data_IF_887330350699
#
_entry.id   IF_887330350699
#
_cell.length_a   1.000
_cell.length_b   1.000
_cell.length_c   1.000
_cell.angle_alpha   90.00
_cell.angle_beta   90.00
_cell.angle_gamma   90.00
#
_symmetry.space_group_name_H-M   'P 1'
#
loop_
_entity.id
_entity.type
_entity.pdbx_description
1 polymer ?
#
# COMPACT_ATOMS: atom_id res chain seq x y z
N UNK A 1 29.04 -3.41 11.54
CA UNK A 1 27.64 -2.41 11.55
C UNK A 1 26.17 -2.85 10.14
N UNK A 2 27.56 -3.61 9.28
CA UNK A 2 26.27 -4.25 8.57
C UNK A 2 25.02 -5.57 9.50
N UNK A 3 25.83 -6.18 10.05
CA UNK A 3 25.07 -7.34 10.96
C UNK A 3 23.82 -6.44 11.43
N UNK A 4 23.98 -5.15 12.66
CA UNK A 4 22.76 -4.34 13.03
C UNK A 4 21.61 -4.36 12.00
N UNK A 5 21.53 -4.24 11.29
CA UNK A 5 21.00 -4.14 9.79
C UNK A 5 20.40 -5.18 9.13
N UNK A 6 20.80 -6.39 9.65
CA UNK A 6 20.61 -7.64 9.24
C UNK A 6 19.15 -8.12 9.99
N UNK A 7 19.26 -7.87 11.32
CA UNK A 7 18.77 -8.25 12.53
C UNK A 7 17.51 -7.10 12.76
N UNK A 8 17.67 -6.11 12.39
CA UNK A 8 16.25 -5.15 12.02
C UNK A 8 15.53 -5.51 11.04
N UNK A 9 15.69 -6.41 10.13
CA UNK A 9 14.48 -6.61 9.41
C UNK A 9 13.49 -7.84 9.64
N UNK A 10 13.92 -8.54 10.77
CA UNK A 10 13.44 -9.73 10.94
C UNK A 10 12.65 -9.62 12.43
N UNK A 11 11.41 -9.19 11.83
CA UNK A 11 10.17 -9.36 12.94
C UNK A 11 9.88 -7.80 13.85
N UNK A 12 9.15 -7.39 13.06
CA UNK A 12 8.22 -6.05 13.91
C UNK A 12 7.35 -6.56 14.45
N UNK A 13 7.23 -6.82 15.45
CA UNK A 13 5.46 -7.06 15.77
C UNK A 13 4.84 -5.78 16.46
N UNK A 14 3.14 -6.11 16.29
CA UNK A 14 2.44 -5.23 16.91
C UNK A 14 2.71 -5.03 18.33
N UNK A 15 3.58 -4.41 19.30
CA UNK A 15 3.43 -4.27 20.69
C UNK A 15 2.46 -3.33 21.16
N UNK A 16 1.46 -3.54 21.60
CA UNK A 16 1.10 -2.68 22.32
C UNK A 16 -0.61 -1.95 21.49
N UNK A 17 -0.53 -2.51 20.37
CA UNK A 17 -2.28 -2.18 19.78
C UNK A 17 -3.11 -2.66 20.19
N UNK A 18 -4.14 -2.81 20.05
CA UNK A 18 -5.61 -2.92 20.02
C UNK A 18 -6.33 -3.47 18.45
N UNK A 19 -6.80 -4.31 18.53
CA UNK A 19 -7.85 -4.40 17.38
C UNK A 19 -9.20 -3.30 17.57
N UNK A 20 -9.19 -3.18 16.02
CA UNK A 20 -10.27 -1.95 15.99
C UNK A 20 -11.94 -2.88 15.74
N UNK A 21 -12.92 -2.13 16.61
CA UNK A 21 -14.72 -2.45 15.92
C UNK A 21 -14.55 -3.00 14.64
N UNK A 22 -14.88 -3.92 13.90
CA UNK A 22 -15.24 -4.18 13.06
C UNK A 22 -15.77 -2.70 12.38
N UNK A 23 -15.67 -2.58 11.00
CA UNK A 23 -16.13 -1.38 10.02
C UNK A 23 -15.89 0.19 10.80
N UNK A 24 -15.21 0.31 12.00
CA UNK A 24 -15.28 1.36 12.58
C UNK A 24 -13.81 2.48 12.09
N UNK A 25 -13.50 1.64 10.98
CA UNK A 25 -12.07 2.53 10.12
C UNK A 25 -12.62 2.72 8.94
N UNK A 26 -14.12 3.12 8.36
CA UNK A 26 -14.25 2.29 6.80
C UNK A 26 -13.61 3.34 5.69
N UNK A 27 -12.42 4.05 5.77
CA UNK A 27 -11.28 4.44 5.17
C UNK A 27 -10.19 3.35 5.09
N UNK A 28 -10.07 2.65 5.92
CA UNK A 28 -8.84 1.46 5.70
C UNK A 28 -9.00 0.59 4.53
N UNK A 29 -8.28 0.97 3.82
CA UNK A 29 -8.34 -0.22 2.45
C UNK A 29 -7.13 -1.20 2.57
N UNK A 30 -7.69 -2.37 2.30
CA UNK A 30 -6.40 -3.11 2.11
C UNK A 30 -6.48 -3.61 0.23
N UNK A 31 -5.40 -3.58 0.17
CA UNK A 31 -4.95 -3.59 -1.34
C UNK A 31 -3.82 -4.89 -1.40
N UNK A 32 -4.60 -5.62 -2.79
CA UNK A 32 -4.02 -6.86 -3.21
C UNK A 32 -3.76 -6.13 -4.94
N UNK A 33 -2.01 -6.28 -5.24
CA UNK A 33 -1.27 -5.67 -5.76
C UNK A 33 -0.83 -7.15 -6.89
N UNK A 34 -1.35 -7.12 -7.99
CA UNK A 34 -0.74 -8.09 -9.00
C UNK A 34 -0.06 -7.78 -10.10
N UNK A 35 1.63 -7.34 -9.80
CA UNK A 35 2.56 -7.57 -11.04
C UNK A 35 2.98 -8.40 -12.23
N UNK A 36 2.79 -8.27 -13.00
CA UNK A 36 3.47 -9.34 -14.56
C UNK A 36 4.75 -8.55 -14.41
N UNK A 37 5.47 -8.38 -14.34
CA UNK A 37 7.19 -8.68 -14.99
C UNK A 37 7.56 -9.79 -16.11
N UNK A 38 8.62 -9.37 -16.83
CA UNK A 38 9.31 -10.69 -17.63
C UNK A 38 9.47 -12.13 -16.80
N UNK A 39 9.96 -11.64 -15.72
CA UNK A 39 10.12 -12.54 -14.66
C UNK A 39 8.80 -13.28 -14.04
N UNK A 40 7.87 -13.13 -14.57
CA UNK A 40 6.58 -13.98 -14.14
C UNK A 40 5.01 -12.93 -13.56
N UNK A 41 4.39 -13.46 -12.71
CA UNK A 41 3.29 -12.80 -11.34
C UNK A 41 3.68 -13.10 -10.02
N UNK A 42 3.74 -11.64 -9.55
CA UNK A 42 4.27 -11.86 -8.10
C UNK A 42 2.81 -11.03 -8.06
N UNK A 43 2.66 -11.34 -6.33
CA UNK A 43 1.45 -10.66 -6.08
C UNK A 43 1.89 -10.43 -4.67
N UNK A 44 1.80 -8.93 -3.87
CA UNK A 44 1.63 -8.57 -2.97
C UNK A 44 0.84 -7.65 -2.32
N UNK A 45 0.42 -7.75 -0.80
CA UNK A 45 -0.49 -6.41 -0.31
C UNK A 45 0.23 -5.50 -0.06
N UNK A 46 -0.75 -4.41 0.62
CA UNK A 46 -0.47 -3.15 1.17
C UNK A 46 -1.53 -2.80 1.59
N UNK A 47 -1.40 -1.89 2.54
CA UNK A 47 -2.89 -0.58 3.11
C UNK A 47 -2.90 0.38 2.49
N UNK A 48 -3.86 1.30 2.25
CA UNK A 48 -4.46 2.46 1.86
C UNK A 48 -5.38 3.01 2.85
N UNK A 49 -5.48 4.14 2.29
CA UNK A 49 -6.74 5.15 2.72
C UNK A 49 -7.75 5.50 1.45
N UNK A 50 -8.85 5.36 1.44
CA UNK A 50 -9.81 5.91 1.02
C UNK A 50 -10.34 7.23 1.08
N UNK A 51 -9.74 8.06 -0.13
CA UNK A 51 -9.89 9.21 0.03
C UNK A 51 -11.07 9.77 -0.64
N UNK A 52 -11.19 9.08 -1.66
CA UNK A 52 -12.94 9.51 -2.81
C UNK A 52 -13.48 8.54 -2.98
N UNK A 53 -14.82 8.01 -2.95
CA UNK A 53 -15.42 7.42 -3.46
C UNK A 53 -14.51 6.42 -4.64
N UNK A 54 -14.15 6.36 -5.02
CA UNK A 54 -13.55 5.70 -6.48
C UNK A 54 -11.69 6.07 -6.55
N UNK A 55 -11.30 6.32 -5.13
CA UNK A 55 -10.00 6.49 -4.93
C UNK A 55 -9.25 6.56 -3.84
N UNK A 56 -8.27 5.29 -3.83
CA UNK A 56 -6.88 4.64 -2.47
C UNK A 56 -5.65 5.68 -2.49
N UNK A 57 -5.57 6.05 -1.23
CA UNK A 57 -4.23 6.56 -1.29
C UNK A 57 -3.37 5.25 -0.78
N UNK A 58 -2.09 5.08 -1.07
CA UNK A 58 -1.26 4.38 -0.47
C UNK A 58 0.17 4.66 -0.57
N UNK A 59 1.16 3.76 -0.27
CA UNK A 59 2.45 4.46 -0.60
C UNK A 59 3.21 3.82 -1.99
N UNK A 60 4.34 4.74 -2.45
CA UNK A 60 4.20 4.86 -3.77
C UNK A 60 5.05 3.38 -4.07
N UNK A 61 5.69 3.57 -2.90
CA UNK A 61 6.68 1.97 -3.03
C UNK A 61 5.47 0.45 -3.56
N UNK A 62 3.95 0.41 -3.10
CA UNK A 62 3.45 -0.24 -3.09
C UNK A 62 2.89 -0.84 -4.97
N UNK A 63 3.39 0.12 -5.59
CA UNK A 63 3.93 -0.12 -7.59
C UNK A 63 2.41 -0.42 -7.52
N UNK A 64 1.60 0.44 -7.50
CA UNK A 64 -0.22 0.56 -7.73
C UNK A 64 -0.23 1.63 -9.34
N UNK A 65 -0.13 0.74 -10.33
CA UNK A 65 0.17 0.97 -12.16
C UNK A 65 -1.00 2.29 -11.69
N UNK A 66 -0.85 3.94 -11.81
CA UNK A 66 -1.82 5.01 -11.70
C UNK A 66 -1.68 5.28 -13.29
N UNK A 67 -2.32 4.58 -14.37
CA UNK A 67 -2.19 4.98 -15.76
C UNK A 67 -3.99 5.71 -15.59
N UNK A 68 -4.33 6.69 -15.79
CA UNK A 68 -3.27 8.17 -16.62
C UNK A 68 -3.06 8.90 -15.86
N UNK A 69 -2.41 8.92 -14.46
CA UNK A 69 -2.15 9.56 -13.87
C UNK A 69 -0.70 10.21 -14.08
N UNK A 70 -0.14 12.23 -14.41
CA UNK A 70 0.78 12.22 -14.50
C UNK A 70 1.80 11.28 -13.17
N UNK A 71 2.99 10.97 -13.38
CA UNK A 71 3.70 10.31 -12.13
C UNK A 71 4.14 11.93 -11.25
N UNK A 72 4.00 12.94 -11.57
CA UNK A 72 4.67 14.22 -10.70
C UNK A 72 2.94 14.27 -9.61
N UNK A 73 1.81 14.12 -9.85
CA UNK A 73 0.91 14.34 -9.57
C UNK A 73 0.72 12.84 -8.19
N UNK A 74 1.16 11.85 -9.03
CA UNK A 74 1.03 10.75 -7.72
C UNK A 74 2.40 10.40 -6.97
N UNK A 75 2.76 11.92 -6.51
CA UNK A 75 4.35 11.66 -5.30
C UNK A 75 3.46 12.99 -4.28
N UNK A 76 2.71 12.58 -3.95
CA UNK A 76 2.65 13.35 -2.28
C UNK A 76 3.52 12.83 -1.73
N UNK A 77 4.80 13.26 -1.52
CA UNK A 77 5.68 13.12 -0.22
C UNK A 77 5.72 11.37 0.18
N UNK A 78 5.66 10.97 -0.84
CA UNK A 78 6.56 9.58 -1.12
C UNK A 78 5.46 8.44 -0.95
N UNK A 79 3.58 9.16 -1.26
CA UNK A 79 2.18 8.40 -1.27
C UNK A 79 2.23 8.42 -2.69
N UNK A 80 0.82 7.52 -2.71
CA UNK A 80 0.56 7.69 -4.56
C UNK A 80 -1.10 7.32 -4.28
N UNK A 81 -1.72 8.04 -5.20
CA UNK A 81 -3.36 7.50 -5.13
C UNK A 81 -4.13 6.61 -6.48
N UNK A 82 -4.98 5.92 -6.36
CA UNK A 82 -5.01 5.40 -7.44
C UNK A 82 -6.42 4.97 -7.40
N UNK A 83 -7.17 5.21 -8.83
CA UNK A 83 -8.80 4.97 -9.00
C UNK A 83 -8.59 3.45 -8.63
N UNK A 84 -9.74 2.88 -7.55
CA UNK A 84 -10.33 1.56 -7.70
C UNK A 84 -11.60 1.81 -8.05
N UNK A 85 -11.49 0.42 -8.82
CA UNK A 85 -12.85 -0.10 -9.19
C UNK A 85 -13.61 -0.79 -8.42
N UNK A 86 -14.58 -0.29 -7.83
CA UNK A 86 -15.38 -1.51 -7.00
C UNK A 86 -16.46 -2.53 -8.30
N UNK A 87 -15.90 -3.74 -7.81
CA UNK A 87 -16.46 -4.85 -8.34
C UNK A 87 -17.25 -5.61 -7.67
#
# INVERSE_FOLDING_TARGET
MLLLLLISSAFVLIIGGKVVVPHSRPYMAYLKIEVKDQSGSKAFSCGGFLIRPDAVLSAAHCRVQCLPCPASLCLQHGAAATRVSVG
#
